data_IF_867394518716
#
_entry.id   IF_867394518716
#
_cell.length_a   1.000
_cell.length_b   1.000
_cell.length_c   1.000
_cell.angle_alpha   90.00
_cell.angle_beta   90.00
_cell.angle_gamma   90.00
#
_symmetry.space_group_name_H-M   'P 1'
#
loop_
_entity.id
_entity.type
_entity.pdbx_description
1 polymer ?
#
# COMPACT_ATOMS: atom_id res chain seq x y z
N UNK A 1 -1.19 -7.80 7.87
CA UNK A 1 -0.01 -7.70 6.67
C UNK A 1 -0.22 -6.69 6.42
N UNK A 2 0.27 -5.62 6.81
CA UNK A 2 -0.07 -3.76 6.07
C UNK A 2 0.08 -3.95 4.51
N UNK A 3 1.30 -4.72 4.23
CA UNK A 3 1.09 -4.79 2.55
C UNK A 3 0.82 -6.20 2.49
N UNK A 4 -0.26 -5.92 1.29
CA UNK A 4 -0.99 -7.31 0.96
C UNK A 4 -0.03 -8.03 -0.12
N UNK A 5 -0.09 -9.59 -0.66
CA UNK A 5 0.71 -9.91 -1.69
C UNK A 5 -0.02 -9.23 -2.98
N UNK A 6 -1.19 -8.60 -3.34
CA UNK A 6 -1.54 -7.88 -3.93
C UNK A 6 -0.87 -6.98 -4.28
N UNK A 7 -0.45 -5.78 -3.07
CA UNK A 7 0.21 -5.17 -3.33
C UNK A 7 1.86 -5.02 -3.69
N UNK A 8 2.25 -6.24 -3.21
CA UNK A 8 3.72 -6.81 -3.47
C UNK A 8 4.12 -6.96 -4.99
N UNK A 9 3.11 -7.46 -6.03
CA UNK A 9 2.92 -8.11 -6.92
C UNK A 9 2.50 -6.64 -7.74
N UNK A 10 2.27 -6.13 -7.31
CA UNK A 10 1.50 -4.25 -7.78
C UNK A 10 3.25 -3.92 -8.05
N UNK A 11 3.89 -3.57 -7.00
CA UNK A 11 4.93 -2.73 -7.07
C UNK A 11 6.07 -3.63 -7.70
N UNK A 12 6.33 -5.11 -8.17
CA UNK A 12 6.80 -5.31 -9.33
C UNK A 12 6.71 -5.52 -10.55
N UNK A 13 5.47 -5.35 -10.70
CA UNK A 13 4.51 -5.34 -12.15
C UNK A 13 5.22 -3.75 -12.95
N UNK A 14 4.67 -2.70 -11.94
CA UNK A 14 5.52 -1.00 -11.81
C UNK A 14 6.83 -1.32 -12.00
N UNK A 15 7.59 -1.96 -11.39
CA UNK A 15 9.17 -1.63 -11.56
C UNK A 15 9.42 -1.97 -13.11
N UNK A 16 8.68 -3.67 -13.57
CA UNK A 16 9.16 -3.96 -14.79
C UNK A 16 8.78 -3.24 -16.33
N UNK A 17 7.66 -1.88 -15.95
CA UNK A 17 7.23 -1.05 -16.24
C UNK A 17 8.68 0.38 -16.42
N UNK A 18 9.31 -0.12 -15.61
CA UNK A 18 10.34 1.31 -15.57
C UNK A 18 11.26 2.17 -16.79
N UNK A 19 11.25 0.86 -17.28
CA UNK A 19 12.11 1.04 -18.48
C UNK A 19 11.62 2.14 -19.72
N UNK A 20 10.10 2.78 -19.82
CA UNK A 20 10.12 3.46 -20.20
C UNK A 20 9.08 3.02 -21.78
N UNK A 21 9.01 1.51 -22.23
CA UNK A 21 8.66 0.69 -22.94
C UNK A 21 7.25 -0.14 -22.61
N UNK A 22 6.73 -0.52 -23.56
CA UNK A 22 4.67 -0.35 -23.53
C UNK A 22 5.54 -2.51 -23.56
N UNK A 23 4.93 -2.88 -22.59
CA UNK A 23 5.22 -4.80 -22.05
C UNK A 23 4.07 -5.79 -21.89
N UNK A 24 3.71 -6.31 -22.85
CA UNK A 24 2.44 -7.24 -22.32
C UNK A 24 1.96 -7.93 -20.99
N UNK A 25 1.28 -8.39 -20.62
CA UNK A 25 1.18 -8.79 -18.96
C UNK A 25 1.83 -10.00 -19.11
N UNK A 26 1.99 -10.94 -20.23
CA UNK A 26 2.82 -12.14 -20.09
C UNK A 26 3.93 -11.97 -20.07
N UNK A 27 5.06 -11.07 -20.95
CA UNK A 27 6.01 -10.46 -20.76
C UNK A 27 6.14 -10.20 -18.72
N UNK A 28 5.43 -8.86 -18.86
CA UNK A 28 5.73 -8.97 -17.21
C UNK A 28 5.68 -9.50 -16.26
N UNK A 29 4.44 -10.48 -16.41
CA UNK A 29 4.05 -11.49 -15.37
C UNK A 29 4.97 -12.72 -15.49
N UNK A 30 6.19 -13.12 -16.33
CA UNK A 30 7.32 -13.69 -16.31
C UNK A 30 8.41 -13.02 -16.10
N UNK A 31 8.64 -12.06 -16.44
CA UNK A 31 9.98 -11.43 -15.97
C UNK A 31 9.80 -11.16 -14.29
N UNK A 32 8.41 -10.34 -13.78
CA UNK A 32 8.89 -9.89 -12.06
C UNK A 32 7.62 -11.66 -11.77
N UNK A 33 7.93 -12.61 -12.04
CA UNK A 33 7.10 -13.91 -11.64
C UNK A 33 6.62 -13.49 -10.67
N UNK A 34 5.27 -13.25 -11.68
CA UNK A 34 3.99 -12.79 -10.62
C UNK A 34 2.75 -13.78 -11.51
N UNK A 35 2.43 -14.67 -11.08
CA UNK A 35 1.54 -15.22 -11.71
C UNK A 35 0.16 -14.64 -12.73
N UNK A 36 0.20 -14.80 -13.96
CA UNK A 36 -0.70 -14.46 -14.88
C UNK A 36 -1.70 -13.80 -14.64
N UNK A 37 -2.89 -14.39 -13.93
CA UNK A 37 -4.09 -14.54 -13.95
C UNK A 37 -4.35 -12.98 -13.08
N UNK A 38 -3.05 -13.28 -11.70
CA UNK A 38 -2.83 -11.43 -10.75
C UNK A 38 -1.95 -10.32 -11.43
N UNK A 39 -1.13 -10.57 -12.69
CA UNK A 39 -0.60 -9.78 -13.21
C UNK A 39 -1.81 -8.94 -13.81
N UNK A 40 -2.62 -9.54 -14.48
CA UNK A 40 -4.08 -9.30 -15.29
C UNK A 40 -4.95 -8.28 -14.59
N UNK A 41 -5.35 -8.75 -13.89
CA UNK A 41 -6.13 -7.84 -12.49
C UNK A 41 -5.71 -6.88 -12.06
N UNK A 42 -3.99 -6.71 -11.51
CA UNK A 42 -3.59 -6.02 -11.28
C UNK A 42 -3.47 -4.70 -12.15
N UNK A 43 -3.17 -5.07 -13.28
CA UNK A 43 -2.22 -4.14 -14.06
C UNK A 43 -3.65 -3.63 -14.40
N UNK A 44 -5.26 -4.02 -14.63
CA UNK A 44 -6.48 -3.44 -15.01
C UNK A 44 -7.09 -2.62 -13.68
N UNK A 45 -6.80 -2.80 -12.50
CA UNK A 45 -6.54 -1.98 -11.18
C UNK A 45 -6.04 -0.82 -11.42
N UNK A 46 -4.41 -0.67 -11.40
CA UNK A 46 -3.91 0.41 -11.88
C UNK A 46 -3.65 1.07 -13.22
N UNK A 47 -4.63 0.42 -14.05
CA UNK A 47 -5.23 1.38 -15.20
C UNK A 47 -6.25 2.67 -14.92
N UNK A 48 -7.23 1.74 -14.10
CA UNK A 48 -7.80 2.56 -13.28
C UNK A 48 -8.14 3.46 -12.60
N UNK A 49 -6.98 3.07 -11.97
CA UNK A 49 -6.37 4.62 -10.85
C UNK A 49 -5.40 5.51 -11.93
N UNK A 50 -5.25 5.25 -13.25
CA UNK A 50 -4.24 5.62 -13.99
C UNK A 50 -2.45 5.76 -13.46
N UNK A 51 -2.10 5.21 -12.97
CA UNK A 51 -0.70 5.13 -12.54
C UNK A 51 -0.19 4.15 -13.63
N UNK A 52 -0.91 3.24 -14.63
CA UNK A 52 -0.23 2.36 -15.66
C UNK A 52 -1.83 3.17 -17.06
N UNK A 53 -1.05 2.96 -18.09
CA UNK A 53 -1.83 3.18 -19.09
C UNK A 53 -1.89 1.59 -20.70
N UNK A 54 -2.91 1.83 -21.14
CA UNK A 54 -2.58 0.57 -21.79
C UNK A 54 -3.11 0.88 -23.32
N UNK A 55 -2.01 0.35 -23.89
CA UNK A 55 -2.48 0.55 -25.65
C UNK A 55 -3.05 -0.11 -25.97
N UNK A 56 -3.98 -0.59 -27.28
CA UNK A 56 -4.57 -1.79 -27.81
C UNK A 56 -4.01 -1.79 -29.21
N UNK A 57 -4.22 -3.22 -29.80
CA UNK A 57 -3.47 -3.61 -31.30
C UNK A 57 -2.03 -4.40 -31.29
N UNK A 58 -1.41 -4.42 -32.19
CA UNK A 58 -0.33 -5.41 -32.00
C UNK A 58 0.79 -5.03 -31.79
N UNK A 59 0.61 -3.64 -31.45
CA UNK A 59 2.09 -3.24 -30.22
C UNK A 59 1.50 -2.61 -29.31
N UNK A 60 0.45 -3.01 -29.24
CA UNK A 60 -0.37 -2.87 -27.63
C UNK A 60 0.54 -3.85 -26.54
N UNK A 61 0.39 -2.77 -25.40
CA UNK A 61 0.60 -3.04 -23.96
C UNK A 61 0.38 -2.20 -22.93
N UNK A 62 0.55 -2.61 -21.53
CA UNK A 62 0.92 -1.83 -20.44
C UNK A 62 2.15 -0.76 -20.51
N UNK A 63 2.30 0.23 -20.03
CA UNK A 63 3.18 1.05 -19.92
C UNK A 63 2.62 2.32 -18.65
N UNK A 64 3.77 2.66 -17.84
CA UNK A 64 3.65 3.69 -16.82
C UNK A 64 2.63 4.72 -17.65
N UNK A 65 1.39 5.83 -16.88
CA UNK A 65 1.11 6.46 -17.06
C UNK A 65 1.50 7.95 -16.52
N UNK A 66 2.63 7.53 -15.35
CA UNK A 66 2.86 8.99 -14.38
C UNK A 66 4.12 8.19 -14.47
N UNK A 67 4.93 9.66 -13.64
CA UNK A 67 6.22 9.74 -12.71
C UNK A 67 5.96 8.50 -11.76
N UNK A 68 7.24 7.73 -11.87
CA UNK A 68 7.15 7.18 -9.91
C UNK A 68 7.29 8.39 -9.29
N UNK A 69 8.09 9.24 -9.20
CA UNK A 69 8.25 10.26 -8.63
C UNK A 69 7.22 11.09 -7.95
N UNK A 70 5.78 10.90 -8.49
CA UNK A 70 4.39 11.54 -8.48
C UNK A 70 3.73 10.72 -7.84
N UNK A 71 4.02 9.00 -7.88
CA UNK A 71 2.65 7.98 -7.09
C UNK A 71 3.82 7.52 -6.07
N UNK A 72 2.96 7.55 -5.18
CA UNK A 72 3.13 7.11 -3.60
C UNK A 72 2.74 5.54 -3.58
N UNK A 73 3.59 5.34 -2.44
CA UNK A 73 2.82 4.08 -1.94
C UNK A 73 1.68 3.59 -1.72
N UNK A 74 0.85 4.89 -0.85
CA UNK A 74 -0.66 4.97 -0.63
C UNK A 74 -1.53 4.74 -1.75
N UNK A 75 -0.89 5.61 -2.78
CA UNK A 75 -1.80 5.63 -4.10
C UNK A 75 -1.79 4.54 -4.47
N UNK A 76 -0.87 3.82 -4.91
CA UNK A 76 -0.97 1.92 -5.27
C UNK A 76 -1.97 1.35 -4.19
N UNK A 77 -1.99 0.81 -3.09
CA UNK A 77 -2.40 0.77 -1.78
C UNK A 77 -4.04 1.00 -2.23
N UNK A 78 -4.54 2.10 -1.91
CA UNK A 78 -6.06 3.11 -2.24
C UNK A 78 -6.49 2.29 -4.03
N UNK A 79 -5.60 2.26 -4.57
CA UNK A 79 -6.03 1.62 -6.29
C UNK A 79 -6.24 0.11 -6.03
N UNK A 80 -5.80 -0.53 -5.61
CA UNK A 80 -5.68 -1.91 -5.37
C UNK A 80 -6.69 -2.12 -4.20
N UNK A 81 -7.18 -1.30 -3.02
CA UNK A 81 -8.23 -1.18 -2.44
C UNK A 81 -8.02 -1.65 -1.29
N UNK A 82 -6.70 -1.95 -0.69
CA UNK A 82 -5.75 -2.41 0.38
C UNK A 82 -5.01 -1.29 1.38
N UNK A 83 -5.87 0.37 0.69
CA UNK A 83 -5.41 1.08 1.54
C UNK A 83 -5.78 1.15 3.01
N UNK A 84 -4.46 1.21 4.27
CA UNK A 84 -4.34 0.51 5.53
C UNK A 84 -5.54 1.27 6.16
N UNK A 85 -6.23 0.33 6.41
CA UNK A 85 -7.71 0.33 7.38
C UNK A 85 -7.18 -0.24 9.03
N UNK A 86 -6.74 0.47 10.11
CA UNK A 86 -6.03 -0.01 11.76
C UNK A 86 -7.14 -0.76 12.35
N UNK A 87 -8.79 -0.44 12.25
CA UNK A 87 -9.71 -1.31 12.31
C UNK A 87 -11.52 -1.12 11.95
N UNK A 88 -11.64 -1.95 11.58
CA UNK A 88 -13.22 -1.40 11.43
C UNK A 88 -14.22 -1.07 10.79
N UNK A 89 -14.09 0.13 12.57
CA UNK A 89 -14.98 0.75 13.09
C UNK A 89 -14.18 2.35 12.28
N UNK A 90 -13.14 2.57 12.04
CA UNK A 90 -12.51 3.55 11.44
C UNK A 90 -12.45 3.43 9.66
N UNK A 91 -12.38 2.89 9.30
CA UNK A 91 -12.03 1.53 7.96
C UNK A 91 -13.24 2.66 6.72
N UNK A 92 -13.92 3.09 7.49
CA UNK A 92 -15.20 3.78 6.33
C UNK A 92 -16.35 3.43 5.95
N UNK A 93 -16.65 1.78 6.43
CA UNK A 93 -17.26 0.63 5.92
C UNK A 93 -18.05 0.24 7.00
N UNK A 94 -19.58 1.20 6.93
CA UNK A 94 -20.52 1.11 7.34
C UNK A 94 -20.62 -0.21 8.21
N UNK A 95 -19.92 -0.11 9.46
CA UNK A 95 -19.36 -0.80 10.75
C UNK A 95 -20.40 -0.63 11.72
N UNK A 96 -21.10 -1.23 11.75
CA UNK A 96 -21.89 -0.67 13.54
C UNK A 96 -21.56 -1.67 14.23
N UNK A 97 -20.92 -0.46 15.75
CA UNK A 97 -19.82 -0.86 16.30
C UNK A 97 -21.01 -1.21 17.78
N UNK A 98 -21.09 -2.75 18.14
CA UNK A 98 -22.40 -3.04 19.17
C UNK A 98 -22.02 -2.15 20.39
N UNK A 99 -20.52 -2.22 20.81
CA UNK A 99 -20.05 -0.93 21.89
C UNK A 99 -20.89 0.46 21.74
N UNK A 100 -20.83 1.22 20.68
CA UNK A 100 -21.05 2.66 20.15
C UNK A 100 -22.43 2.79 20.06
N UNK A 101 -23.08 1.32 19.82
CA UNK A 101 -24.88 1.74 20.10
C UNK A 101 -25.01 1.54 21.02
N UNK A 102 -24.77 0.87 22.27
CA UNK A 102 -25.33 0.77 23.68
C UNK A 102 -24.64 2.17 24.49
N UNK A 103 -23.57 2.53 24.23
CA UNK A 103 -23.08 3.87 24.30
C UNK A 103 -23.51 5.39 23.97
N UNK A 104 -23.91 6.27 24.31
CA UNK A 104 -24.21 7.69 24.02
C UNK A 104 -23.20 8.83 24.02
N UNK A 105 -21.61 7.88 24.84
CA UNK A 105 -20.34 8.48 24.40
C UNK A 105 -19.53 8.95 23.48
N UNK A 106 -18.90 9.34 23.07
CA UNK A 106 -17.75 9.30 22.27
C UNK A 106 -16.84 8.46 22.47
N UNK A 107 -16.57 7.31 21.33
CA UNK A 107 -15.87 6.27 21.73
C UNK A 107 -14.33 6.65 21.57
N UNK A 108 -13.52 6.73 22.73
CA UNK A 108 -12.58 7.55 22.66
C UNK A 108 -11.24 6.43 22.17
N UNK A 109 -11.18 5.21 21.91
CA UNK A 109 -10.90 4.26 21.33
C UNK A 109 -10.72 4.38 20.02
N UNK A 110 -12.07 4.71 19.59
CA UNK A 110 -12.36 5.27 17.47
C UNK A 110 -11.64 6.50 17.55
N UNK A 111 -11.59 7.08 18.27
CA UNK A 111 -10.57 8.51 18.05
C UNK A 111 -9.36 8.54 18.01
N UNK A 112 -8.64 7.44 18.86
CA UNK A 112 -7.27 7.00 18.59
C UNK A 112 -6.65 6.53 17.45
N UNK A 113 -7.73 5.48 17.32
CA UNK A 113 -7.48 4.86 16.28
C UNK A 113 -7.50 5.21 14.82
N UNK A 114 -8.41 6.54 14.71
CA UNK A 114 -8.78 7.59 13.42
C UNK A 114 -7.16 8.13 13.61
N UNK A 115 -6.59 8.65 14.74
CA UNK A 115 -5.61 9.35 14.61
C UNK A 115 -4.12 8.13 14.30
N UNK A 116 -3.73 7.02 14.73
CA UNK A 116 -3.40 6.54 14.18
C UNK A 116 -2.91 6.08 12.55
N UNK A 117 -4.26 6.06 11.91
CA UNK A 117 -4.74 5.28 11.17
C UNK A 117 -4.21 6.57 9.80
N UNK A 118 -4.36 8.19 10.69
CA UNK A 118 -3.82 8.79 9.58
C UNK A 118 -2.46 9.39 9.38
N UNK A 119 -2.18 9.36 10.65
CA UNK A 119 -0.26 8.92 10.77
C UNK A 119 0.32 7.75 9.83
N UNK A 120 -0.79 7.13 9.97
CA UNK A 120 0.13 5.93 9.10
C UNK A 120 -0.27 6.30 7.57
N UNK A 121 -1.64 6.50 6.99
CA UNK A 121 -1.43 7.32 5.07
C UNK A 121 -0.62 8.45 5.49
N UNK A 122 -0.24 9.06 6.46
CA UNK A 122 0.50 10.29 5.96
C UNK A 122 2.00 9.57 5.71
N UNK A 123 2.47 8.68 6.48
CA UNK A 123 3.75 8.33 6.41
C UNK A 123 3.71 7.58 4.79
N UNK A 124 2.94 6.74 4.53
CA UNK A 124 3.21 5.92 3.43
C UNK A 124 2.82 7.37 1.92
N UNK A 125 2.07 8.03 1.95
CA UNK A 125 1.87 9.02 1.16
C UNK A 125 3.61 10.10 1.09
N UNK A 126 4.52 9.78 2.17
CA UNK A 126 6.00 10.51 2.15
C UNK A 126 6.87 9.93 1.36
N UNK A 127 6.31 8.39 1.01
CA UNK A 127 7.21 7.49 -0.01
C UNK A 127 7.06 7.14 -1.53
N UNK A 128 7.76 7.75 -2.33
CA UNK A 128 6.99 7.73 -3.29
C UNK A 128 7.78 5.77 -3.77
N UNK A 129 7.74 6.14 -5.77
CA UNK A 129 7.28 4.43 -5.57
C UNK A 129 8.80 4.85 -6.45
N UNK A 130 9.19 5.68 -6.91
CA UNK A 130 11.00 6.27 -7.22
C UNK A 130 11.84 5.45 -6.09
N UNK A 131 11.42 6.19 -4.63
CA UNK A 131 12.27 5.96 -3.50
C UNK A 131 12.09 4.16 -3.30
N UNK A 132 10.77 4.06 -3.14
CA UNK A 132 11.26 2.53 -2.60
C UNK A 132 11.40 1.46 -3.62
N UNK A 133 11.22 1.80 -4.88
CA UNK A 133 11.82 0.73 -5.81
C UNK A 133 13.35 0.85 -6.28
N UNK A 134 13.64 1.89 -6.35
CA UNK A 134 15.57 2.39 -7.01
C UNK A 134 16.18 2.83 -5.92
N UNK A 135 15.80 3.88 -4.90
CA UNK A 135 16.62 4.53 -4.25
C UNK A 135 17.05 3.92 -2.83
N UNK A 136 18.69 3.55 -2.30
CA UNK A 136 18.85 2.71 -1.49
C UNK A 136 18.65 2.92 -0.21
N UNK A 137 17.65 1.47 0.59
CA UNK A 137 16.84 2.38 1.79
C UNK A 137 18.04 2.78 2.97
N UNK A 138 17.34 4.26 3.64
CA UNK A 138 17.99 4.01 4.56
C UNK A 138 18.18 3.63 5.50
N UNK A 139 19.08 3.74 6.41
CA UNK A 139 19.12 3.07 7.50
C UNK A 139 18.36 2.97 8.91
N UNK A 140 16.95 2.25 8.93
CA UNK A 140 16.71 2.73 10.18
C UNK A 140 17.34 2.18 11.27
N UNK A 141 17.78 3.05 12.10
CA UNK A 141 18.02 2.89 13.71
C UNK A 141 17.41 1.99 14.00
N UNK A 142 16.44 1.37 14.46
CA UNK A 142 15.51 0.83 15.43
C UNK A 142 15.86 1.08 16.82
N UNK A 143 15.76 1.98 17.07
CA UNK A 143 16.15 1.96 18.77
C UNK A 143 15.27 1.22 19.80
N UNK A 144 15.73 -0.30 19.98
CA UNK A 144 15.53 -1.07 20.72
C UNK A 144 15.54 -0.56 22.36
N UNK A 145 15.18 0.29 22.56
CA UNK A 145 15.41 1.07 24.58
C UNK A 145 14.03 0.36 24.69
N UNK A 146 14.27 -1.33 24.98
CA UNK A 146 13.66 -1.90 25.95
C UNK A 146 14.06 -1.11 27.25
N UNK A 147 12.93 -0.32 27.88
CA UNK A 147 13.14 -0.33 29.33
C UNK A 147 12.62 -1.77 30.30
N UNK A 148 14.23 -1.86 30.66
CA UNK A 148 14.10 -2.74 31.56
C UNK A 148 13.18 -1.84 33.46
N UNK A 149 12.05 -1.92 32.88
CA UNK A 149 11.55 -1.06 34.17
C UNK A 149 11.57 -2.50 35.46
N UNK A 150 12.87 -2.27 36.65
CA UNK A 150 12.98 -2.50 37.65
C UNK A 150 11.76 -3.34 38.25
N UNK A 151 12.06 -4.56 38.25
CA UNK A 151 11.33 -5.23 39.74
C UNK A 151 12.65 -5.54 40.34
N UNK A 152 12.68 -4.68 41.32
CA UNK A 152 13.21 -4.85 42.88
C UNK A 152 12.52 -4.04 43.41
N UNK A 153 12.08 -4.84 44.89
CA UNK A 153 12.02 -4.67 46.07
C UNK A 153 10.35 -4.30 46.42
N UNK A 154 9.75 -4.99 46.94
CA UNK A 154 8.73 -5.04 48.03
C UNK A 154 9.33 -6.58 48.80
N UNK A 155 9.71 -6.77 49.97
CA UNK A 155 10.39 -7.60 50.85
C UNK A 155 9.09 -7.76 51.35
#
# INVERSE_FOLDING_TARGET
MLISKETDYALRLIRGLSDGKRHTVAMLACAEKVPRQYAYKILKKLEGGRIVAITRGADGGYELAQSLSAVTLYDVMETLGDAPGVAACVDGKNYACPWCESHDEDCRVQGHLLAIQHQLATVLKAHTLREILFDPAQPVVLDHKREESKTKEAG
#
